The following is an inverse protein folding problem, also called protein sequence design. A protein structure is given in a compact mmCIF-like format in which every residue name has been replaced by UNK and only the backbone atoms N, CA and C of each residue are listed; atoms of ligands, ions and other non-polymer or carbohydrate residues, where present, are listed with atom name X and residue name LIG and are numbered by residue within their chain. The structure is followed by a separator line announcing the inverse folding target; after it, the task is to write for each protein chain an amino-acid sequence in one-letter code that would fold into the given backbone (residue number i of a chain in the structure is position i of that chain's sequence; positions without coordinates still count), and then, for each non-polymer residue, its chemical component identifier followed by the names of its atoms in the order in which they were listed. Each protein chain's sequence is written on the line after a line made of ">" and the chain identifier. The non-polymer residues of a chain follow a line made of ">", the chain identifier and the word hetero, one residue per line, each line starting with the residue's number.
data_IF_501241489853
#
_entry.id   IF_501241489853
#
_cell.length_a   1.000
_cell.length_b   1.000
_cell.length_c   1.000
_cell.angle_alpha   90.00
_cell.angle_beta   90.00
_cell.angle_gamma   90.00
#
_symmetry.space_group_name_H-M   'P 1'
#
loop_
_entity.id
_entity.type
_entity.pdbx_description
1 polymer ?
#
# COMPACT_ATOMS: atom_id res chain seq x y z
N UNK A 1 -14.23 15.27 -0.06
CA UNK A 1 -12.88 14.17 -0.65
C UNK A 1 -12.69 13.74 0.30
N UNK A 2 -12.75 11.97 -0.11
CA UNK A 2 -12.38 11.29 1.27
C UNK A 2 -11.12 10.83 0.81
N UNK A 3 -10.72 10.45 1.93
CA UNK A 3 -9.35 9.82 2.11
C UNK A 3 -9.37 8.43 1.33
N UNK A 4 -8.13 7.82 0.88
CA UNK A 4 -8.25 6.32 0.54
C UNK A 4 -8.05 5.56 1.78
N UNK A 5 -9.01 4.39 2.00
CA UNK A 5 -8.97 2.97 2.75
C UNK A 5 -7.94 2.70 2.94
N UNK A 6 -7.36 1.91 4.06
CA UNK A 6 -5.99 1.07 4.15
C UNK A 6 -6.65 0.09 3.46
N UNK A 7 -5.52 -0.98 2.82
CA UNK A 7 -6.02 -2.33 2.32
C UNK A 7 -6.60 -3.03 3.33
N UNK A 8 -6.16 -3.08 4.44
CA UNK A 8 -6.45 -3.51 5.89
C UNK A 8 -8.03 -3.86 5.85
N UNK A 9 -8.72 -2.88 5.59
CA UNK A 9 -10.40 -3.09 5.82
C UNK A 9 -10.87 -3.51 4.39
N UNK A 10 -10.55 -3.14 3.50
CA UNK A 10 -10.55 -3.81 2.02
C UNK A 10 -10.73 -5.54 2.60
N UNK A 11 -9.81 -5.57 3.06
CA UNK A 11 -9.50 -7.42 2.85
C UNK A 11 -10.41 -7.75 4.06
N UNK A 12 -10.35 -7.56 5.21
CA UNK A 12 -11.50 -7.50 6.24
C UNK A 12 -12.92 -7.86 5.54
N UNK A 13 -13.64 -6.81 5.08
CA UNK A 13 -14.75 -6.60 4.67
C UNK A 13 -15.04 -6.65 3.12
N UNK A 14 -14.28 -7.20 2.48
CA UNK A 14 -14.39 -7.62 0.91
C UNK A 14 -13.98 -9.12 0.78
N UNK A 15 -13.05 -9.69 1.32
CA UNK A 15 -12.13 -10.66 1.12
C UNK A 15 -12.96 -11.58 2.13
N UNK A 16 -12.60 -11.23 3.55
CA UNK A 16 -12.52 -12.33 5.04
C UNK A 16 -14.48 -12.52 5.00
N UNK A 17 -14.50 -10.97 5.45
CA UNK A 17 -16.26 -11.53 5.82
C UNK A 17 -16.89 -11.85 4.84
N UNK A 18 -17.02 -11.99 3.62
CA UNK A 18 -18.02 -12.76 2.56
C UNK A 18 -17.49 -14.21 2.82
N UNK A 19 -16.77 -14.47 2.94
CA UNK A 19 -15.89 -16.01 3.01
C UNK A 19 -16.43 -16.89 4.39
N UNK A 20 -17.02 -16.04 5.58
CA UNK A 20 -16.92 -16.23 6.45
C UNK A 20 -15.51 -16.50 6.90
N UNK A 21 -14.69 -15.89 7.07
CA UNK A 21 -13.36 -16.77 7.15
C UNK A 21 -13.23 -16.11 8.65
N UNK A 22 -12.30 -16.07 9.63
CA UNK A 22 -11.70 -16.08 10.63
C UNK A 22 -10.59 -15.39 10.40
N UNK A 23 -10.11 -14.74 11.51
CA UNK A 23 -8.44 -14.65 11.30
C UNK A 23 -7.61 -16.00 11.27
N UNK A 24 -8.13 -17.27 12.45
CA UNK A 24 -7.62 -17.63 12.50
C UNK A 24 -7.30 -18.64 11.24
N UNK A 25 -8.16 -18.62 10.11
CA UNK A 25 -8.31 -19.48 9.31
C UNK A 25 -7.90 -18.78 7.96
N UNK A 26 -7.66 -16.94 8.06
CA UNK A 26 -6.89 -16.49 6.89
C UNK A 26 -5.83 -16.71 7.15
N UNK A 27 -5.31 -17.00 8.32
CA UNK A 27 -3.60 -17.00 8.81
C UNK A 27 -3.55 -18.43 8.07
N UNK A 28 -3.78 -19.61 8.61
CA UNK A 28 -3.49 -20.79 7.63
C UNK A 28 -3.57 -21.03 6.53
N UNK A 29 -4.33 -20.09 6.13
CA UNK A 29 -4.66 -20.26 4.50
C UNK A 29 -3.58 -19.41 3.16
N UNK A 30 -3.37 -18.31 3.74
CA UNK A 30 -2.20 -17.25 3.69
C UNK A 30 -0.61 -17.67 3.94
N UNK A 31 -0.91 -18.83 5.06
CA UNK A 31 0.46 -18.98 5.70
C UNK A 31 1.58 -18.32 6.39
N UNK A 32 0.81 -17.05 6.74
CA UNK A 32 1.70 -16.28 7.65
C UNK A 32 1.71 -16.15 9.06
N UNK A 33 1.85 -15.49 9.74
CA UNK A 33 1.66 -15.29 11.52
C UNK A 33 0.52 -14.35 11.48
N UNK A 34 -0.23 -14.62 12.68
CA UNK A 34 -0.99 -14.44 12.89
C UNK A 34 -0.84 -12.48 12.68
N UNK A 35 -0.11 -12.14 13.89
CA UNK A 35 0.31 -10.75 14.19
C UNK A 35 0.75 -10.34 12.89
N UNK A 36 1.13 -10.81 11.92
CA UNK A 36 1.53 -10.13 10.84
C UNK A 36 0.25 -9.82 10.04
N UNK A 37 -0.84 -10.74 10.14
CA UNK A 37 -2.01 -10.73 9.06
C UNK A 37 -3.05 -9.60 10.10
N UNK A 38 -2.98 -9.46 11.52
CA UNK A 38 -3.78 -8.76 12.06
C UNK A 38 -3.30 -7.45 12.07
N UNK A 39 -1.78 -7.42 11.99
CA UNK A 39 -1.47 -5.99 12.19
C UNK A 39 -1.89 -5.35 10.49
N UNK A 40 -1.88 -5.98 9.64
CA UNK A 40 -2.23 -5.73 8.24
C UNK A 40 -4.28 -4.92 8.38
N UNK A 41 -4.87 -6.31 9.00
CA UNK A 41 -6.08 -5.89 8.96
C UNK A 41 -6.37 -4.60 9.69
N UNK A 42 -5.71 -4.55 10.36
CA UNK A 42 -6.11 -3.31 11.71
C UNK A 42 -5.01 -1.87 11.01
N UNK A 43 -4.87 -2.20 10.22
CA UNK A 43 -4.02 -0.48 9.24
C UNK A 43 -3.13 -0.14 9.80
N UNK A 44 -2.13 -1.31 10.80
CA UNK A 44 -1.11 -0.82 11.45
C UNK A 44 0.50 -1.13 10.70
N UNK A 45 -0.10 -2.10 9.50
CA UNK A 45 1.59 -2.50 8.82
C UNK A 45 0.70 -2.08 7.34
N UNK A 46 1.49 -1.60 6.53
CA UNK A 46 1.88 -1.67 4.87
C UNK A 46 1.25 -2.94 4.49
N UNK A 47 0.57 -3.32 3.06
CA UNK A 47 0.71 -4.67 2.48
C UNK A 47 1.48 -4.79 1.35
N UNK A 48 2.53 -5.77 1.62
CA UNK A 48 3.57 -6.08 1.15
C UNK A 48 3.39 -6.82 -0.42
N UNK A 49 4.15 -6.23 -1.41
CA UNK A 49 4.12 -7.21 -2.42
C UNK A 49 3.91 -8.94 -2.34
N UNK A 50 4.39 -9.21 -1.36
CA UNK A 50 4.22 -10.98 -0.88
C UNK A 50 2.72 -10.83 -0.28
N UNK A 51 2.48 -10.39 0.82
CA UNK A 51 1.88 -10.54 0.94
C UNK A 51 0.01 -10.50 -0.08
N UNK A 52 0.42 -9.32 -0.66
CA UNK A 52 -0.91 -9.24 -2.01
C UNK A 52 -0.59 -10.18 -2.99
N UNK A 53 0.34 -10.87 -3.19
CA UNK A 53 0.64 -12.30 -3.79
C UNK A 53 0.00 -13.09 -2.99
N UNK A 54 0.15 -13.78 -1.68
CA UNK A 54 -0.91 -14.98 -0.86
C UNK A 54 -1.97 -14.37 -0.94
N UNK A 55 -3.08 -13.09 -0.77
CA UNK A 55 -3.70 -13.14 -1.38
C UNK A 55 -4.48 -13.24 -2.64
N UNK A 56 -4.18 -13.02 -3.30
CA UNK A 56 -4.46 -13.02 -4.71
C UNK A 56 -4.04 -14.95 -5.10
N UNK A 57 -3.78 -15.83 -4.86
CA UNK A 57 -3.36 -17.27 -4.62
C UNK A 57 -4.27 -17.97 -3.57
N UNK A 58 -4.51 -17.03 -2.89
CA UNK A 58 -5.46 -17.56 -1.87
C UNK A 58 -7.10 -17.91 -2.14
N UNK A 59 -7.31 -16.46 -2.16
CA UNK A 59 -8.40 -16.00 -3.05
C UNK A 59 -8.67 -15.28 -3.60
N UNK A 60 -8.11 -15.30 -4.46
CA UNK A 60 -8.48 -14.77 -6.08
C UNK A 60 -8.15 -13.37 -6.25
N UNK A 61 -8.36 -13.07 -5.30
CA UNK A 61 -8.30 -11.01 -5.22
C UNK A 61 -6.61 -10.73 -5.95
N UNK A 62 -6.96 -9.37 -6.88
CA UNK A 62 -6.33 -9.69 -7.90
C UNK A 62 -4.72 -8.31 -6.97
N UNK A 63 -3.57 -8.79 -7.11
CA UNK A 63 -2.53 -8.21 -6.39
C UNK A 63 -2.45 -6.75 -7.10
N UNK A 64 -2.67 -6.57 -8.08
CA UNK A 64 -2.55 -4.92 -8.93
C UNK A 64 -3.59 -3.95 -8.05
N UNK A 65 -4.41 -4.41 -7.68
CA UNK A 65 -5.60 -3.70 -7.15
C UNK A 65 -5.28 -3.50 -5.82
N UNK A 66 -4.64 -4.29 -5.50
CA UNK A 66 -4.57 -4.14 -3.38
C UNK A 66 -3.47 -3.27 -3.28
N UNK A 67 -2.23 -3.36 -3.97
CA UNK A 67 -1.02 -2.53 -4.36
C UNK A 67 -1.35 -1.24 -4.51
N UNK A 68 -2.16 -0.87 -5.54
CA UNK A 68 -3.02 0.40 -5.72
C UNK A 68 -3.51 0.58 -4.58
N UNK A 69 -4.40 0.02 -3.89
CA UNK A 69 -4.52 0.49 -2.74
C UNK A 69 -4.04 1.04 -1.52
N UNK A 70 -2.90 0.11 -1.57
CA UNK A 70 -1.69 0.56 -0.76
C UNK A 70 -0.84 2.18 -1.11
N UNK A 71 -0.90 2.43 -2.05
CA UNK A 71 -0.06 3.09 -2.79
C UNK A 71 -0.53 4.61 -2.67
N UNK A 72 -2.18 4.44 -3.05
CA UNK A 72 -3.36 5.81 -2.80
C UNK A 72 -3.29 6.21 -1.49
N UNK A 73 -3.07 5.02 -0.38
CA UNK A 73 -3.46 5.73 1.18
C UNK A 73 -2.33 5.64 1.04
N UNK A 74 -1.43 5.36 1.15
CA UNK A 74 0.29 6.66 1.62
C UNK A 74 0.46 7.79 0.44
N UNK A 75 -0.08 7.58 -0.61
CA UNK A 75 0.15 9.26 -1.33
C UNK A 75 -0.67 9.82 -0.33
N UNK A 76 -1.95 9.87 0.23
CA UNK A 76 -3.10 10.29 1.08
C UNK A 76 -2.65 10.82 2.43
N UNK A 77 -1.82 9.73 2.63
CA UNK A 77 -1.30 9.84 3.99
C UNK A 77 0.12 10.46 4.05
N UNK A 78 1.07 10.61 3.20
CA UNK A 78 2.18 11.66 3.24
C UNK A 78 1.58 12.94 2.76
N UNK A 79 0.76 13.27 2.18
CA UNK A 79 0.34 14.94 1.41
C UNK A 79 -0.44 15.40 2.79
N UNK A 80 -0.92 14.41 3.25
CA UNK A 80 -1.49 15.03 4.79
C UNK A 80 0.05 16.03 5.45
N UNK A 81 1.07 15.16 5.50
CA UNK A 81 1.98 15.78 6.64
C UNK A 81 3.13 16.14 5.49
N UNK A 82 2.78 16.85 4.38
CA UNK A 82 3.81 17.56 3.40
C UNK A 82 4.42 18.40 4.17
N UNK A 83 3.91 19.20 4.80
CA UNK A 83 4.44 20.68 5.17
C UNK A 83 5.61 20.03 6.37
N UNK A 84 5.58 18.86 6.82
CA UNK A 84 6.94 18.50 7.34
C UNK A 84 8.31 17.82 6.98
N UNK A 85 7.76 18.11 5.71
CA UNK A 85 9.07 17.75 4.43
C UNK A 85 9.28 18.57 4.04
N UNK A 86 10.83 19.39 4.66
CA UNK A 86 11.08 20.90 4.31
C UNK A 86 12.37 20.41 3.31
N UNK A 87 11.58 20.22 2.05
CA UNK A 87 12.65 20.58 0.83
C UNK A 87 12.44 20.99 -0.32
N UNK A 88 13.35 21.92 -0.38
CA UNK A 88 12.77 23.20 -1.75
C UNK A 88 13.64 22.24 -3.18
N UNK A 89 12.98 23.10 -3.77
CA UNK A 89 12.85 22.41 -5.68
C UNK A 89 14.84 22.77 -5.22
N UNK A 90 15.66 22.16 -5.81
CA UNK A 90 17.02 22.08 -6.51
C UNK A 90 16.76 23.18 -7.65
N UNK A 91 17.64 24.24 -7.55
CA UNK A 91 17.73 25.04 -8.24
C UNK A 91 18.80 24.87 -9.25
N UNK A 92 19.80 25.00 -10.90
CA UNK A 92 20.99 23.88 -10.64
C UNK A 92 21.46 25.93 -11.38
N UNK A 93 22.69 25.59 -11.03
CA UNK A 93 23.37 27.01 -11.37
C UNK A 93 23.47 27.11 -12.71
N UNK A 94 23.52 26.17 -13.57
CA UNK A 94 24.22 26.06 -15.00
C UNK A 94 23.01 26.19 -15.91
N UNK A 95 22.74 27.10 -16.65
CA UNK A 95 21.86 27.48 -17.61
C UNK A 95 20.87 26.32 -18.04
N UNK A 96 19.76 25.57 -18.08
CA UNK A 96 18.89 25.26 -18.62
C UNK A 96 19.69 24.32 -20.12
N UNK A 97 20.06 25.60 -21.08
CA UNK A 97 20.10 24.91 -22.42
C UNK A 97 21.99 23.94 -22.66
N UNK A 98 22.68 24.60 -21.18
CA UNK A 98 23.62 23.68 -21.05
C UNK A 98 23.18 22.68 -21.07
N UNK A 99 22.71 22.32 -20.07
CA UNK A 99 21.83 20.87 -19.43
C UNK A 99 21.47 19.62 -20.50
N UNK A 100 20.75 20.92 -21.45
CA UNK A 100 20.56 19.90 -22.31
C UNK A 100 20.53 18.91 -22.92
N UNK A 101 22.33 18.52 -23.23
CA UNK A 101 23.16 17.79 -24.34
C UNK A 101 23.90 17.05 -23.06
N UNK A 102 22.96 17.32 -21.46
CA UNK A 102 23.79 15.97 -20.63
C UNK A 102 22.71 15.24 -20.05
N UNK A 103 21.70 15.05 -21.35
CA UNK A 103 20.76 13.92 -20.57
C UNK A 103 20.97 12.84 -21.31
N UNK A 104 20.90 11.78 -20.54
CA UNK A 104 21.13 10.29 -20.92
C UNK A 104 19.88 9.85 -21.82
#
# INVERSE_FOLDING_TARGET
>A
MLSPPHPGSFIRTEVLDPLGLSVSAAVKALKVSRPTLSSLLNGRAALSGSMALRLEKAFGVDMETLMRMQSSYDIAQTRRHENRILVSRFIPKIPPADRAGDRP
#
